data_IF_052795403843
#
_entry.id   IF_052795403843
#
_cell.length_a   1.000
_cell.length_b   1.000
_cell.length_c   1.000
_cell.angle_alpha   90.00
_cell.angle_beta   90.00
_cell.angle_gamma   90.00
#
_symmetry.space_group_name_H-M   'P 1'
#
loop_
_entity.id
_entity.type
_entity.pdbx_description
1 polymer ?
#
# COMPACT_ATOMS: atom_id res chain seq x y z
N UNK A 1 -6.71 -18.75 11.52
CA UNK A 1 -6.49 -17.43 10.09
C UNK A 1 -5.01 -16.91 11.26
N UNK A 2 -4.09 -16.43 11.06
CA UNK A 2 -2.73 -16.15 11.32
C UNK A 2 -3.02 -14.41 10.99
N UNK A 3 -2.79 -13.28 12.02
CA UNK A 3 -3.08 -12.03 11.88
C UNK A 3 -1.61 -11.62 12.45
N UNK A 4 -1.70 -9.97 11.74
CA UNK A 4 -0.53 -9.52 12.30
C UNK A 4 -1.55 -8.24 12.63
N UNK A 5 -0.71 -7.20 13.63
CA UNK A 5 -1.16 -5.94 14.12
C UNK A 5 -0.57 -5.00 13.41
N UNK A 6 -1.76 -4.10 12.70
CA UNK A 6 -1.40 -2.33 11.96
C UNK A 6 -1.79 -1.94 12.64
N UNK A 7 -1.36 -0.55 12.94
CA UNK A 7 -1.27 0.38 13.61
C UNK A 7 -1.27 1.81 12.59
N UNK A 8 -2.39 2.35 12.52
CA UNK A 8 -2.55 3.97 12.15
C UNK A 8 -2.71 5.06 13.38
N UNK A 9 -2.88 6.39 12.95
CA UNK A 9 -3.13 7.30 13.83
C UNK A 9 -4.99 7.37 14.44
N UNK A 10 -5.58 6.29 14.57
CA UNK A 10 -6.74 5.68 14.62
C UNK A 10 -6.78 5.00 15.82
N UNK A 11 -5.50 3.90 16.12
CA UNK A 11 -5.37 3.33 16.32
C UNK A 11 -4.82 1.71 15.88
N UNK A 12 -4.84 0.91 16.56
CA UNK A 12 -4.68 -1.47 16.30
C UNK A 12 -5.46 -1.34 15.23
N UNK A 13 -5.59 -2.61 14.36
CA UNK A 13 -6.19 -3.04 13.64
C UNK A 13 -5.49 -4.10 13.20
N UNK A 14 -6.05 -5.95 13.36
CA UNK A 14 -5.98 -7.27 13.01
C UNK A 14 -5.50 -6.99 11.27
N UNK A 15 -4.96 -7.40 10.85
CA UNK A 15 -4.62 -7.83 9.42
C UNK A 15 -4.09 -8.80 8.67
N UNK A 16 -4.88 -10.04 8.10
CA UNK A 16 -4.37 -11.23 7.84
C UNK A 16 -2.87 -11.45 7.81
N UNK A 17 -2.22 -12.22 8.28
CA UNK A 17 -0.74 -12.16 7.70
C UNK A 17 -0.29 -12.12 5.92
N UNK A 18 -1.21 -12.88 5.41
CA UNK A 18 -0.97 -13.35 4.18
C UNK A 18 -1.36 -12.26 3.02
N UNK A 19 -1.77 -11.27 3.47
CA UNK A 19 -1.71 -9.79 2.50
C UNK A 19 -1.15 -8.67 2.84
N UNK A 20 -0.27 -8.49 1.93
CA UNK A 20 0.15 -6.77 2.15
C UNK A 20 0.41 -5.70 2.76
N UNK A 21 -1.61 -5.31 2.60
CA UNK A 21 -2.39 -3.86 2.90
C UNK A 21 -1.87 -4.17 4.10
N UNK A 22 -1.96 -2.77 4.59
CA UNK A 22 -1.84 -2.11 6.10
C UNK A 22 -2.88 -1.62 6.68
N UNK A 23 -3.06 -1.17 7.82
CA UNK A 23 -3.94 -0.47 8.86
C UNK A 23 -4.58 0.38 7.71
N UNK A 24 -4.50 1.55 7.24
CA UNK A 24 -5.74 2.52 6.60
C UNK A 24 -6.22 1.38 5.30
N UNK A 25 -5.60 0.57 4.77
CA UNK A 25 -7.04 -0.30 3.89
C UNK A 25 -7.79 -0.89 4.48
N UNK A 26 -6.71 -2.11 5.94
CA UNK A 26 -8.18 -2.83 6.95
C UNK A 26 -9.10 -1.82 7.01
N UNK A 27 -9.25 -0.71 7.63
CA UNK A 27 -9.71 0.06 8.06
C UNK A 27 -10.89 0.50 6.67
N UNK A 28 -10.25 0.76 5.83
CA UNK A 28 -11.36 0.87 4.81
C UNK A 28 -12.20 0.39 4.30
N UNK A 29 -11.53 -1.31 4.11
CA UNK A 29 -12.47 -2.36 4.57
C UNK A 29 -13.82 -2.76 4.93
N UNK A 30 -13.55 -1.75 6.11
CA UNK A 30 -14.70 -2.15 7.25
C UNK A 30 -15.48 -1.02 7.08
N UNK A 31 -14.80 0.31 6.61
CA UNK A 31 -15.80 1.62 6.79
C UNK A 31 -16.51 1.71 5.34
N UNK A 32 -16.25 1.36 4.11
CA UNK A 32 -16.76 1.17 2.71
C UNK A 32 -17.47 0.06 2.38
N UNK A 33 -18.33 -1.12 3.19
CA UNK A 33 -18.57 -2.25 2.55
C UNK A 33 -19.94 -2.07 1.54
N UNK A 34 -19.88 -0.76 0.41
CA UNK A 34 -20.46 -0.83 -0.16
C UNK A 34 -20.30 -1.57 -1.53
N UNK A 35 -21.51 -1.92 -2.08
CA UNK A 35 -21.03 -2.68 -3.10
C UNK A 35 -20.38 -4.59 -3.25
N UNK A 36 -20.09 -4.55 -4.66
CA UNK A 36 -18.79 -5.08 -5.06
C UNK A 36 -18.31 -5.61 -5.87
N UNK A 37 -18.60 -3.91 -6.74
CA UNK A 37 -17.25 -3.31 -7.56
C UNK A 37 -15.76 -3.01 -6.80
N UNK A 38 -14.80 -3.47 -7.78
CA UNK A 38 -13.65 -2.84 -7.16
C UNK A 38 -13.01 -1.75 -7.82
N UNK A 39 -11.70 -1.43 -7.56
CA UNK A 39 -10.57 -0.63 -8.50
C UNK A 39 -10.09 -1.24 -9.53
N UNK A 40 -10.30 -0.77 -10.85
CA UNK A 40 -10.20 -1.16 -11.93
C UNK A 40 -8.87 -2.14 -11.38
N UNK A 41 -8.44 -2.97 -12.57
CA UNK A 41 -7.16 -3.62 -12.30
C UNK A 41 -6.00 -2.75 -13.53
N UNK A 42 -6.24 -2.12 -14.39
CA UNK A 42 -5.23 -1.11 -15.03
C UNK A 42 -5.41 -0.18 -13.98
N UNK A 43 -6.13 0.06 -13.54
CA UNK A 43 -5.73 1.49 -12.08
C UNK A 43 -4.70 0.95 -11.11
N UNK A 44 -4.97 -0.28 -10.81
CA UNK A 44 -3.95 -0.67 -9.81
C UNK A 44 -2.28 -0.69 -10.72
N UNK A 45 -2.32 -1.64 -11.48
CA UNK A 45 -0.90 -1.29 -12.16
C UNK A 45 -0.59 0.12 -13.05
N UNK A 46 -1.40 1.01 -12.81
CA UNK A 46 -0.67 2.10 -12.80
C UNK A 46 -0.26 2.89 -11.79
N UNK A 47 -1.11 2.83 -10.69
CA UNK A 47 -0.40 2.92 -9.05
C UNK A 47 1.03 2.19 -9.16
N UNK A 48 1.48 0.74 -9.51
CA UNK A 48 2.77 0.30 -9.54
C UNK A 48 3.56 0.82 -10.58
N UNK A 49 3.11 1.31 -11.75
CA UNK A 49 4.06 2.14 -12.66
C UNK A 49 4.11 3.64 -12.26
N UNK A 50 3.20 4.25 -11.36
CA UNK A 50 3.42 5.62 -10.86
C UNK A 50 4.32 5.56 -9.37
N UNK A 51 4.31 4.67 -8.66
CA UNK A 51 5.10 4.31 -7.47
C UNK A 51 6.94 3.83 -7.54
N UNK A 52 6.58 3.17 -9.39
CA UNK A 52 8.06 2.93 -9.29
C UNK A 52 9.04 3.97 -10.37
N UNK A 53 7.96 4.91 -10.72
CA UNK A 53 8.76 5.93 -11.57
C UNK A 53 8.97 7.12 -10.35
N UNK A 54 7.89 7.27 -9.21
CA UNK A 54 8.26 8.00 -8.57
C UNK A 54 9.16 7.81 -7.45
N UNK A 55 9.69 6.71 -6.92
CA UNK A 55 11.01 6.35 -6.91
C UNK A 55 12.03 6.26 -7.26
N UNK A 56 12.37 5.95 -8.48
CA UNK A 56 13.54 6.34 -9.18
C UNK A 56 13.92 7.67 -9.66
N UNK A 57 13.06 8.63 -9.87
CA UNK A 57 12.79 10.08 -9.94
C UNK A 57 13.55 10.60 -8.37
N UNK A 58 12.31 9.94 -7.35
CA UNK A 58 13.07 10.66 -6.28
C UNK A 58 14.62 10.24 -5.51
N UNK A 59 15.28 9.11 -6.02
CA UNK A 59 16.59 8.90 -6.23
C UNK A 59 17.63 9.09 -6.90
N UNK A 60 17.19 9.81 -7.93
CA UNK A 60 18.73 11.14 -9.01
C UNK A 60 18.50 12.00 -8.46
N UNK A 61 16.82 12.53 -7.85
CA UNK A 61 16.73 14.06 -6.88
C UNK A 61 17.61 13.71 -5.76
N UNK A 62 18.20 12.78 -5.00
CA UNK A 62 18.80 12.50 -3.84
C UNK A 62 17.85 12.89 -2.62
N UNK A 63 16.45 12.82 -2.82
CA UNK A 63 15.57 12.38 -1.90
C UNK A 63 15.37 11.41 -1.07
N UNK A 64 15.47 10.52 -1.61
CA UNK A 64 15.51 9.16 -1.25
C UNK A 64 16.92 8.08 -1.75
N UNK A 65 17.31 7.10 -0.64
CA UNK A 65 18.26 6.15 -1.18
C UNK A 65 17.95 5.15 -1.90
N UNK A 66 19.74 5.29 -2.54
CA UNK A 66 19.21 3.77 -3.41
C UNK A 66 18.73 2.84 -3.09
N UNK A 67 19.47 2.13 -2.09
CA UNK A 67 19.02 0.83 -1.87
C UNK A 67 16.92 0.90 -1.26
N UNK A 68 16.47 1.55 -0.78
CA UNK A 68 15.23 1.67 -0.45
C UNK A 68 14.49 1.79 -1.96
N UNK A 69 14.60 3.08 -2.92
CA UNK A 69 14.46 3.06 -4.10
C UNK A 69 14.69 1.81 -5.21
N UNK A 70 15.27 1.12 -5.33
CA UNK A 70 15.47 -0.54 -5.38
C UNK A 70 14.35 -1.41 -4.84
N UNK A 71 14.25 -1.18 -3.71
CA UNK A 71 12.98 -1.91 -2.99
C UNK A 71 11.53 -1.92 -3.04
N UNK A 72 11.63 -0.48 -3.76
CA UNK A 72 10.09 0.06 -4.48
C UNK A 72 9.87 -0.04 -5.85
N UNK A 73 10.66 0.45 -6.31
CA UNK A 73 10.72 0.06 -7.91
C UNK A 73 10.93 -1.25 -8.66
#
# INVERSE_FOLDING_TARGET
MDYRIEQDTMGELEVPSDRYYGAQTARSLINFPISTEKMPMEVVHAFGVLKKAAALTNAELGIMDSATAELIA
#
